data_IF_255535247992
#
_entry.id   IF_255535247992
#
_cell.length_a   1.000
_cell.length_b   1.000
_cell.length_c   1.000
_cell.angle_alpha   90.00
_cell.angle_beta   90.00
_cell.angle_gamma   90.00
#
_symmetry.space_group_name_H-M   'P 1'
#
loop_
_entity.id
_entity.type
_entity.pdbx_description
1 polymer ?
#
# COMPACT_ATOMS: atom_id res chain seq x y z
N UNK A 1 -6.84 19.51 -16.78
CA UNK A 1 -6.15 19.02 -15.27
C UNK A 1 -5.95 17.93 -14.85
N UNK A 2 -5.04 17.33 -15.12
CA UNK A 2 -4.64 15.69 -14.07
C UNK A 2 -3.99 16.02 -12.82
N UNK A 3 -4.78 15.66 -11.76
CA UNK A 3 -4.11 15.28 -10.78
C UNK A 3 -3.58 14.09 -10.17
N UNK A 4 -2.30 14.23 -9.74
CA UNK A 4 -1.79 12.45 -8.68
C UNK A 4 -1.97 12.95 -7.77
N UNK A 5 -2.51 11.77 -6.81
CA UNK A 5 -2.44 12.06 -5.20
C UNK A 5 -1.37 11.17 -5.13
N UNK A 6 -0.53 11.31 -3.99
CA UNK A 6 0.51 10.58 -3.33
C UNK A 6 0.20 10.05 -2.20
N UNK A 7 0.15 9.27 -1.64
CA UNK A 7 -0.51 8.63 -0.31
C UNK A 7 0.85 8.07 0.62
N UNK A 8 0.61 8.55 2.08
CA UNK A 8 1.84 8.00 2.68
C UNK A 8 1.08 7.57 3.80
N UNK A 9 1.50 6.90 5.72
CA UNK A 9 0.84 6.13 6.16
C UNK A 9 0.07 7.43 7.09
N UNK A 10 0.66 8.49 6.57
CA UNK A 10 -0.23 9.92 7.63
C UNK A 10 -1.56 10.24 6.91
N UNK A 11 -1.86 9.49 6.16
CA UNK A 11 -3.44 9.93 5.09
C UNK A 11 -4.19 8.90 6.19
N UNK A 12 -3.48 7.81 6.39
CA UNK A 12 -4.49 6.65 7.44
C UNK A 12 -4.64 7.16 8.79
N UNK A 13 -3.42 7.65 9.39
CA UNK A 13 -3.11 7.66 10.61
C UNK A 13 -4.76 8.16 11.33
N UNK A 14 -5.21 9.13 10.65
CA UNK A 14 -6.60 9.79 11.54
C UNK A 14 -7.49 8.87 11.58
N UNK A 15 -7.74 7.76 10.87
CA UNK A 15 -8.54 6.45 10.68
C UNK A 15 -8.25 5.21 11.60
N UNK A 16 -6.84 5.43 12.12
CA UNK A 16 -6.41 4.82 13.38
C UNK A 16 -5.49 3.81 12.97
N UNK A 17 -4.95 4.09 11.16
CA UNK A 17 -3.96 2.97 11.05
C UNK A 17 -2.50 3.32 12.10
N UNK A 18 -1.72 2.65 12.20
CA UNK A 18 -0.46 2.88 12.77
C UNK A 18 0.46 3.48 11.86
N UNK A 19 1.39 4.58 12.20
CA UNK A 19 2.63 4.93 11.57
C UNK A 19 3.80 3.72 11.49
N UNK A 20 4.46 3.98 10.39
CA UNK A 20 5.42 2.15 10.72
C UNK A 20 6.66 2.33 11.86
N UNK A 21 6.82 3.46 12.46
CA UNK A 21 7.76 3.67 13.47
C UNK A 21 6.82 2.98 14.75
N UNK A 22 5.24 3.15 14.56
CA UNK A 22 4.62 2.48 15.56
C UNK A 22 4.44 0.86 15.56
N UNK A 23 4.45 0.27 14.72
CA UNK A 23 3.94 -1.23 14.10
C UNK A 23 4.76 -2.15 15.47
N UNK A 24 6.21 -1.89 15.35
CA UNK A 24 6.88 -2.67 16.13
C UNK A 24 5.85 -2.97 17.79
N UNK A 25 6.10 -1.34 18.37
CA UNK A 25 5.35 -1.56 19.71
C UNK A 25 4.15 -1.98 19.91
N UNK A 26 3.09 -1.63 18.88
CA UNK A 26 1.84 -2.34 18.66
C UNK A 26 1.96 -4.07 18.50
N UNK A 27 2.64 -4.61 17.99
CA UNK A 27 2.72 -5.76 17.88
C UNK A 27 3.12 -6.50 19.13
N UNK A 28 3.82 -5.70 20.18
CA UNK A 28 4.45 -6.21 21.16
C UNK A 28 3.50 -5.88 22.46
N UNK A 29 2.78 -4.89 22.14
CA UNK A 29 1.45 -4.79 22.90
C UNK A 29 0.28 -5.49 22.90
N UNK A 30 -0.04 -5.69 21.76
CA UNK A 30 -0.96 -6.63 21.26
C UNK A 30 -0.76 -7.85 22.02
N UNK A 31 0.47 -8.82 21.77
CA UNK A 31 0.81 -9.83 21.74
C UNK A 31 0.83 -10.01 23.80
N UNK A 32 1.19 -8.99 24.50
CA UNK A 32 1.23 -8.45 25.82
C UNK A 32 -0.32 -9.10 25.99
N UNK A 33 -1.18 -8.14 25.84
CA UNK A 33 -2.48 -8.22 25.97
C UNK A 33 -3.43 -9.72 25.62
N UNK A 34 -3.17 -9.98 24.78
CA UNK A 34 -3.46 -11.30 24.33
C UNK A 34 -2.41 -12.30 23.44
N UNK A 35 -1.75 -12.81 24.44
CA UNK A 35 -0.83 -14.31 24.26
C UNK A 35 -1.16 -15.30 23.07
N UNK A 36 -2.37 -15.07 22.85
CA UNK A 36 -2.76 -16.24 22.10
C UNK A 36 -3.40 -15.49 20.36
N UNK A 37 -3.04 -14.10 20.35
CA UNK A 37 -3.45 -13.37 19.21
C UNK A 37 -2.55 -13.96 17.96
N UNK A 38 -1.07 -13.85 18.22
CA UNK A 38 -0.48 -14.08 17.18
C UNK A 38 -0.29 -15.86 17.18
N UNK A 39 0.04 -16.12 15.86
CA UNK A 39 0.75 -17.75 16.18
C UNK A 39 1.63 -17.83 16.86
N UNK A 40 1.57 -19.02 18.00
CA UNK A 40 2.83 -19.08 18.67
C UNK A 40 4.07 -19.72 17.80
N UNK A 41 4.03 -20.20 16.61
CA UNK A 41 5.35 -20.59 15.92
C UNK A 41 6.33 -19.53 15.61
N UNK A 42 5.20 -19.10 14.55
CA UNK A 42 5.43 -17.52 14.03
C UNK A 42 6.20 -16.75 14.78
N UNK A 43 5.72 -16.66 15.68
CA UNK A 43 6.54 -15.57 17.09
C UNK A 43 7.33 -15.96 17.57
N UNK A 44 7.50 -17.10 17.89
CA UNK A 44 8.88 -17.26 17.87
C UNK A 44 10.18 -17.74 17.24
N UNK A 45 9.52 -17.47 15.83
CA UNK A 45 10.37 -17.07 14.84
C UNK A 45 11.39 -15.58 14.73
N UNK A 46 10.06 -14.95 14.83
CA UNK A 46 10.47 -13.76 15.25
C UNK A 46 10.78 -13.16 16.07
N UNK A 47 11.02 -13.49 17.41
CA UNK A 47 11.58 -13.25 18.54
C UNK A 47 13.01 -13.57 18.37
N UNK A 48 13.11 -15.18 18.19
CA UNK A 48 14.30 -15.75 17.85
C UNK A 48 15.38 -14.61 16.55
N UNK A 49 14.71 -14.27 15.27
CA UNK A 49 15.43 -13.31 14.79
C UNK A 49 16.07 -12.06 15.98
N UNK A 50 15.20 -11.49 16.29
CA UNK A 50 15.58 -10.43 17.38
C UNK A 50 16.79 -10.47 18.34
N UNK A 51 16.10 -11.72 18.90
CA UNK A 51 17.40 -12.04 19.98
C UNK A 51 18.63 -12.22 19.41
N UNK A 52 18.53 -13.40 18.77
CA UNK A 52 19.99 -14.47 18.37
C UNK A 52 20.53 -14.32 17.15
N UNK A 53 19.78 -13.75 16.26
CA UNK A 53 20.27 -12.85 15.28
C UNK A 53 20.80 -11.29 15.22
N UNK A 54 20.22 -10.22 15.26
CA UNK A 54 20.08 -9.26 15.42
C UNK A 54 20.59 -8.75 17.09
N UNK A 55 20.66 -9.55 17.90
CA UNK A 55 21.11 -9.11 19.14
C UNK A 55 20.24 -7.99 20.27
N UNK A 56 19.36 -7.90 19.57
CA UNK A 56 18.68 -6.99 20.66
C UNK A 56 18.07 -7.59 21.95
N UNK A 57 17.96 -7.04 22.97
CA UNK A 57 17.32 -7.06 23.82
C UNK A 57 15.83 -6.94 24.02
N UNK A 58 14.91 -7.33 24.89
CA UNK A 58 13.26 -7.25 24.67
C UNK A 58 13.19 -5.77 24.88
N UNK A 59 13.78 -5.26 25.83
CA UNK A 59 13.38 -3.88 26.15
C UNK A 59 13.55 -3.07 25.07
N UNK A 60 14.33 -2.97 23.72
CA UNK A 60 14.75 -2.22 22.51
C UNK A 60 13.56 -2.83 21.88
N UNK A 61 13.20 -3.99 21.56
CA UNK A 61 12.12 -4.42 20.85
C UNK A 61 10.91 -3.56 20.35
N UNK A 62 10.16 -2.35 21.23
CA UNK A 62 9.60 -1.18 20.60
C UNK A 62 10.43 0.08 19.72
N UNK A 63 11.53 0.11 19.96
CA UNK A 63 12.20 1.19 19.26
C UNK A 63 13.04 0.34 17.96
N UNK A 64 12.82 -0.44 17.36
CA UNK A 64 13.28 -1.44 16.52
C UNK A 64 12.81 -0.63 15.39
N UNK A 65 13.29 -0.01 14.39
CA UNK A 65 12.80 0.21 12.96
C UNK A 65 12.27 -0.88 11.97
N UNK A 66 11.52 -1.15 11.49
CA UNK A 66 11.03 -2.77 10.81
C UNK A 66 12.31 -2.67 9.55
N UNK A 67 12.72 -1.63 8.97
CA UNK A 67 13.78 -1.70 7.84
C UNK A 67 15.11 -2.39 8.36
N UNK A 68 15.09 -1.88 9.53
CA UNK A 68 16.93 -2.88 10.32
C UNK A 68 16.50 -4.18 10.36
N UNK A 69 15.09 -4.96 10.29
CA UNK A 69 14.72 -6.30 10.27
C UNK A 69 14.91 -6.83 9.12
N UNK A 70 14.27 -5.88 8.15
CA UNK A 70 14.10 -6.63 6.57
C UNK A 70 15.11 -6.36 5.95
N UNK A 71 15.75 -5.43 5.71
CA UNK A 71 17.06 -5.09 5.06
C UNK A 71 18.27 -5.92 4.69
N UNK A 72 18.63 -6.19 6.50
CA UNK A 72 19.57 -8.07 6.03
C UNK A 72 18.97 -9.06 5.59
N UNK A 73 17.98 -9.24 5.70
CA UNK A 73 17.36 -10.52 5.37
C UNK A 73 16.97 -10.57 3.66
N UNK A 74 16.53 -9.58 3.36
CA UNK A 74 16.12 -9.36 2.24
C UNK A 74 17.11 -9.09 1.51
N UNK A 75 18.43 -8.86 2.07
CA UNK A 75 19.73 -8.83 1.39
C UNK A 75 20.30 -10.15 0.97
N UNK A 76 20.18 -10.50 2.03
CA UNK A 76 20.60 -12.48 2.32
C UNK A 76 20.32 -13.11 1.01
N UNK A 77 18.77 -12.38 1.37
CA UNK A 77 17.97 -13.96 0.20
C UNK A 77 18.40 -13.34 -1.05
N UNK A 78 18.24 -12.00 -1.49
CA UNK A 78 18.73 -11.42 -3.11
C UNK A 78 20.28 -12.04 -3.25
N UNK A 79 21.01 -12.32 -2.22
CA UNK A 79 22.78 -12.46 -2.80
C UNK A 79 22.76 -14.14 -2.46
N UNK A 80 21.83 -15.29 -2.02
CA UNK A 80 21.43 -16.19 -2.28
C UNK A 80 22.21 -16.89 -1.01
N UNK A 81 22.56 -16.17 0.10
CA UNK A 81 23.37 -16.15 1.50
C UNK A 81 23.17 -16.79 2.50
N UNK A 82 23.20 -17.51 3.71
CA UNK A 82 23.01 -17.45 4.91
C UNK A 82 23.06 -16.17 5.79
N UNK A 83 22.24 -15.68 6.39
CA UNK A 83 22.30 -15.06 7.46
C UNK A 83 21.98 -15.53 9.20
N UNK A 84 23.51 -15.30 9.56
CA UNK A 84 23.89 -15.40 11.16
C UNK A 84 23.27 -17.07 11.24
N UNK A 85 23.45 -17.90 10.94
CA UNK A 85 23.11 -19.21 11.01
C UNK A 85 21.71 -19.39 10.87
N UNK A 86 21.09 -18.88 9.57
CA UNK A 86 20.09 -18.94 9.12
C UNK A 86 20.22 -19.43 7.90
N UNK A 87 19.85 -20.58 7.69
CA UNK A 87 19.28 -21.27 5.86
C UNK A 87 18.53 -20.11 5.35
N UNK A 88 18.51 -20.29 3.99
CA UNK A 88 17.83 -19.63 2.87
C UNK A 88 16.17 -20.15 2.97
N UNK A 89 16.07 -21.00 3.20
CA UNK A 89 14.52 -21.75 3.71
C UNK A 89 14.27 -21.10 5.53
N UNK A 90 14.80 -21.11 5.92
CA UNK A 90 14.71 -20.61 7.65
C UNK A 90 14.65 -19.23 6.80
N UNK A 91 15.34 -17.86 6.79
CA UNK A 91 14.85 -16.93 6.20
C UNK A 91 13.79 -16.58 6.08
N UNK A 92 13.31 -17.42 4.66
CA UNK A 92 11.98 -17.06 3.74
C UNK A 92 10.94 -17.58 5.16
N UNK A 93 11.09 -18.22 5.38
CA UNK A 93 10.02 -19.20 6.89
C UNK A 93 9.80 -17.57 7.58
N UNK A 94 11.16 -16.97 8.20
CA UNK A 94 10.77 -16.08 9.19
C UNK A 94 10.31 -14.79 9.01
N UNK A 95 10.65 -14.61 7.26
CA UNK A 95 10.05 -13.19 6.95
C UNK A 95 8.48 -13.61 6.57
N UNK A 96 7.97 -14.32 6.08
CA UNK A 96 6.55 -14.71 5.62
C UNK A 96 6.07 -14.74 7.48
N UNK A 97 6.39 -15.16 8.46
CA UNK A 97 5.73 -15.53 9.58
C UNK A 97 5.95 -13.42 10.20
N UNK A 98 6.83 -12.79 10.39
CA UNK A 98 6.70 -11.43 10.23
C UNK A 98 5.85 -10.97 9.27
N UNK A 99 5.54 -10.91 7.93
CA UNK A 99 4.89 -10.61 7.49
C UNK A 99 3.34 -10.89 7.51
N UNK A 100 2.62 -11.82 8.28
CA UNK A 100 1.37 -12.12 8.80
C UNK A 100 1.24 -11.71 10.37
N UNK A 101 2.65 -11.53 11.02
CA UNK A 101 2.30 -10.76 12.34
C UNK A 101 1.97 -9.58 12.12
N UNK A 102 2.58 -8.84 11.05
CA UNK A 102 2.24 -7.22 10.78
C UNK A 102 1.25 -6.87 10.47
N UNK A 103 0.60 -8.21 9.19
CA UNK A 103 -0.58 -7.81 8.77
C UNK A 103 -1.72 -8.34 9.83
N UNK A 104 -1.67 -9.18 10.59
CA UNK A 104 -2.55 -9.20 11.83
C UNK A 104 -2.29 -8.09 13.17
N UNK A 105 -1.49 -7.24 13.33
CA UNK A 105 -1.66 -6.51 14.08
C UNK A 105 -1.98 -5.23 13.37
N UNK A 106 -1.64 -4.68 12.03
CA UNK A 106 -2.20 -3.31 11.69
C UNK A 106 -3.77 -3.96 11.69
N UNK A 107 -4.52 -5.44 11.36
CA UNK A 107 -5.74 -5.30 10.99
C UNK A 107 -6.82 -5.17 12.59
N UNK A 108 -5.85 -5.71 13.52
CA UNK A 108 -6.20 -5.28 15.08
C UNK A 108 -6.25 -3.81 15.35
N UNK A 109 -5.09 -3.38 15.19
CA UNK A 109 -5.23 -2.16 15.41
C UNK A 109 -6.25 -1.19 14.36
N UNK A 110 -6.60 -1.28 13.39
CA UNK A 110 -7.66 -1.00 12.67
C UNK A 110 -9.04 -1.03 13.13
N UNK A 111 -9.38 -2.11 13.77
CA UNK A 111 -10.45 -2.97 14.43
C UNK A 111 -10.96 -2.48 15.87
N UNK A 112 -9.95 -1.45 16.49
CA UNK A 112 -10.26 -0.29 17.69
C UNK A 112 -11.56 0.03 17.99
N UNK A 113 -11.97 0.23 18.25
CA UNK A 113 -13.34 1.47 18.59
C UNK A 113 -12.53 2.97 18.73
N UNK A 114 -13.44 3.57 17.69
CA UNK A 114 -12.82 5.36 18.35
C UNK A 114 -12.27 5.99 16.90
N UNK A 115 -12.30 5.77 15.85
CA UNK A 115 -11.85 6.67 14.79
C UNK A 115 -12.79 6.98 13.56
N UNK A 116 -13.11 7.99 13.48
CA UNK A 116 -13.96 8.07 11.88
C UNK A 116 -13.13 8.20 10.50
N UNK A 117 -14.19 7.41 10.12
CA UNK A 117 -13.13 6.93 8.16
C UNK A 117 -13.98 7.85 7.11
N UNK A 118 -15.04 8.94 7.55
CA UNK A 118 -15.75 9.53 6.68
C UNK A 118 -15.14 10.27 5.57
N UNK A 119 -13.68 10.60 5.97
CA UNK A 119 -13.16 11.47 5.18
C UNK A 119 -12.41 10.50 4.07
N UNK A 120 -12.20 9.47 4.42
CA UNK A 120 -11.90 8.21 3.36
C UNK A 120 -12.76 8.02 2.58
N UNK A 121 -14.32 7.74 2.84
CA UNK A 121 -15.20 7.45 1.84
C UNK A 121 -15.61 8.76 1.35
N UNK A 122 -15.44 10.07 2.00
CA UNK A 122 -15.78 11.45 1.02
C UNK A 122 -14.26 11.08 0.64
N UNK A 123 -13.35 11.17 0.27
CA UNK A 123 -12.28 10.95 -0.29
C UNK A 123 -12.70 10.19 -1.93
N UNK A 124 -13.16 9.09 -1.75
CA UNK A 124 -13.48 7.24 -2.30
C UNK A 124 -14.11 7.98 -3.27
N UNK A 125 -15.69 8.59 -2.75
CA UNK A 125 -16.78 9.31 -3.50
C UNK A 125 -16.23 10.65 -4.54
N UNK A 126 -15.50 11.63 -4.04
CA UNK A 126 -14.69 12.51 -5.11
C UNK A 126 -13.66 11.62 -6.28
N UNK A 127 -13.27 11.11 -5.59
CA UNK A 127 -12.38 9.95 -6.95
C UNK A 127 -12.84 9.44 -7.85
N UNK A 128 -13.99 8.87 -7.48
CA UNK A 128 -14.95 7.93 -8.24
C UNK A 128 -15.91 9.20 -9.54
N UNK A 129 -16.35 10.46 -8.66
CA UNK A 129 -17.30 11.29 -8.99
C UNK A 129 -16.20 11.85 -10.46
N UNK A 130 -15.00 12.24 -9.96
CA UNK A 130 -14.51 12.68 -10.64
C UNK A 130 -13.64 11.42 -12.30
N UNK A 131 -13.83 10.70 -12.02
CA UNK A 131 -13.06 9.08 -12.86
C UNK A 131 -14.60 8.81 -14.08
N UNK A 132 -15.90 9.28 -13.32
CA UNK A 132 -17.71 8.49 -13.91
C UNK A 132 -17.52 9.39 -14.84
N UNK A 133 -17.05 10.54 -15.15
CA UNK A 133 -16.98 11.81 -16.54
C UNK A 133 -16.42 10.93 -17.76
N UNK A 134 -15.87 9.35 -17.39
CA UNK A 134 -15.34 9.11 -18.66
C UNK A 134 -16.85 8.13 -19.03
N UNK A 135 -17.75 8.14 -17.85
CA UNK A 135 -18.64 7.16 -18.97
C UNK A 135 -19.57 7.93 -20.21
N UNK A 136 -19.72 6.13 -20.73
CA UNK A 136 -20.38 6.75 -22.65
C UNK A 136 -19.75 6.80 -23.33
N UNK A 137 -18.41 6.20 -23.34
CA UNK A 137 -17.56 6.37 -24.28
C UNK A 137 -16.31 7.33 -24.37
N UNK A 138 -16.45 8.29 -23.22
CA UNK A 138 -15.38 9.71 -22.92
C UNK A 138 -13.85 8.67 -22.55
N UNK A 139 -13.47 7.65 -22.67
CA UNK A 139 -12.96 7.10 -22.12
C UNK A 139 -11.31 7.89 -23.02
N UNK A 140 -11.80 9.00 -24.18
CA UNK A 140 -10.43 9.48 -25.22
C UNK A 140 -10.08 10.57 -24.10
N UNK A 141 -10.46 10.99 -23.11
CA UNK A 141 -10.04 11.92 -21.78
C UNK A 141 -9.05 11.31 -20.74
N UNK A 142 -8.40 12.06 -20.98
CA UNK A 142 -7.47 11.62 -19.84
C UNK A 142 -8.01 11.53 -18.93
N UNK A 143 -7.43 10.58 -17.76
CA UNK A 143 -7.82 10.65 -16.48
C UNK A 143 -7.70 11.96 -15.56
N UNK A 144 -8.62 12.03 -15.02
CA UNK A 144 -8.67 12.99 -14.32
C UNK A 144 -7.89 13.55 -12.82
N UNK A 145 -7.85 12.01 -12.30
CA UNK A 145 -7.30 11.77 -10.92
C UNK A 145 -6.41 10.52 -11.58
N UNK A 146 -5.66 10.25 -10.16
CA UNK A 146 -5.34 9.17 -10.27
C UNK A 146 -4.47 9.09 -8.48
N UNK A 147 -4.45 8.06 -7.70
CA UNK A 147 -3.79 7.49 -6.47
C UNK A 147 -2.15 6.56 -6.37
N UNK A 148 -1.67 7.34 -5.93
CA UNK A 148 -0.22 6.65 -5.83
C UNK A 148 -0.10 6.25 -4.37
N UNK A 149 -0.22 5.09 -4.31
CA UNK A 149 -0.38 4.45 -2.26
C UNK A 149 1.02 4.26 -2.20
N UNK A 150 1.16 4.05 -1.17
CA UNK A 150 2.61 4.05 -0.39
C UNK A 150 1.90 2.89 0.57
N UNK A 151 0.96 3.09 1.10
CA UNK A 151 -0.04 2.28 2.20
C UNK A 151 -0.26 0.84 2.09
N UNK A 152 -0.08 0.04 3.15
CA UNK A 152 -0.36 -1.50 2.92
C UNK A 152 -1.82 -1.45 3.54
N UNK A 153 -2.56 -0.33 3.97
CA UNK A 153 -3.70 -0.74 4.46
C UNK A 153 -4.82 -0.79 3.43
N UNK A 154 -6.14 -0.83 3.60
CA UNK A 154 -6.96 -1.20 2.51
C UNK A 154 -8.42 -0.40 2.87
N UNK A 155 -7.77 0.93 3.60
CA UNK A 155 -8.90 1.81 4.16
C UNK A 155 -9.46 2.37 2.51
N UNK A 156 -9.35 2.95 2.11
CA UNK A 156 -9.35 3.60 0.42
C UNK A 156 -9.82 2.59 -0.37
N UNK A 157 -8.88 1.58 -0.26
CA UNK A 157 -9.47 0.28 -1.28
C UNK A 157 -10.74 -0.16 -0.95
N UNK A 158 -10.82 -0.24 0.16
CA UNK A 158 -12.73 -0.54 0.44
C UNK A 158 -13.84 0.27 0.28
N UNK A 159 -13.11 1.75 0.53
CA UNK A 159 -14.10 2.43 0.18
C UNK A 159 -14.54 2.98 -1.17
N UNK A 160 -13.39 2.48 -1.83
CA UNK A 160 -14.13 3.22 -3.33
C UNK A 160 -14.42 1.42 -3.67
N UNK A 161 -14.44 0.54 -3.36
CA UNK A 161 -15.20 -0.79 -3.97
C UNK A 161 -16.44 -0.62 -3.83
N UNK A 162 -16.63 -0.30 -2.19
CA UNK A 162 -17.94 -0.15 -1.84
C UNK A 162 -18.97 0.72 -2.94
N UNK A 163 -18.23 1.85 -2.71
CA UNK A 163 -18.79 3.15 -3.60
C UNK A 163 -19.49 2.88 -5.01
N UNK A 164 -18.17 2.12 -5.61
CA UNK A 164 -18.56 1.58 -7.41
C UNK A 164 -19.70 0.38 -7.05
N UNK A 165 -19.58 -0.39 -6.00
CA UNK A 165 -20.73 -1.55 -6.07
C UNK A 165 -21.88 -1.25 -5.86
N UNK A 166 -22.19 -0.04 -5.22
CA UNK A 166 -23.16 0.85 -4.59
C UNK A 166 -23.90 1.67 -5.81
N UNK A 167 -22.70 1.96 -6.86
CA UNK A 167 -23.73 3.41 -7.37
C UNK A 167 -22.80 2.83 -9.09
N UNK A 168 -22.08 1.84 -9.06
CA UNK A 168 -21.85 1.88 -10.57
C UNK A 168 -21.69 0.38 -11.10
N UNK A 169 -22.73 -0.61 -10.37
CA UNK A 169 -22.17 -2.04 -10.63
C UNK A 169 -21.74 -2.27 -12.16
N UNK A 170 -20.32 -2.31 -12.02
CA UNK A 170 -20.12 -3.89 -13.63
C UNK A 170 -19.98 -2.66 -14.74
N UNK A 171 -19.93 -1.14 -14.44
CA UNK A 171 -19.83 0.11 -15.11
C UNK A 171 -18.28 0.28 -14.63
N UNK A 172 -18.02 0.02 -13.37
CA UNK A 172 -16.51 0.60 -12.67
C UNK A 172 -15.63 0.05 -11.98
N UNK A 173 -14.78 -0.15 -12.02
CA UNK A 173 -13.70 -1.00 -11.61
C UNK A 173 -12.65 -0.27 -10.62
N UNK A 174 -12.27 -0.84 -9.51
CA UNK A 174 -10.53 -0.38 -8.74
C UNK A 174 -9.84 -1.00 -9.78
N UNK A 175 -8.44 0.05 -10.68
CA UNK A 175 -7.99 -0.41 -11.49
C UNK A 175 -6.70 -0.34 -10.67
N UNK A 176 -5.74 -1.61 -10.51
CA UNK A 176 -5.13 -1.17 -9.92
C UNK A 176 -3.18 -1.18 -10.78
N UNK A 177 -3.27 -1.21 -12.07
CA UNK A 177 -2.94 -0.91 -13.33
C UNK A 177 -1.91 -1.98 -13.14
N UNK A 178 -2.46 -3.10 -12.90
CA UNK A 178 -1.34 -4.30 -12.78
C UNK A 178 -2.53 -5.74 -13.49
N UNK A 179 -2.05 -6.76 -13.86
CA UNK A 179 -2.82 -8.07 -13.93
C UNK A 179 -3.36 -8.75 -12.00
N UNK A 180 -4.50 -8.70 -11.69
CA UNK A 180 -4.54 -8.67 -10.86
C UNK A 180 -6.15 -8.77 -11.07
N UNK A 181 -6.35 -9.99 -10.13
CA UNK A 181 -7.75 -10.89 -10.16
C UNK A 181 -8.60 -11.46 -8.38
N UNK A 182 -9.79 -10.79 -8.80
CA UNK A 182 -10.52 -10.92 -7.33
C UNK A 182 -10.54 -12.50 -6.80
N UNK A 183 -10.26 -12.76 -5.43
CA UNK A 183 -10.50 -13.84 -4.94
C UNK A 183 -11.96 -13.80 -5.06
N UNK A 184 -12.86 -13.46 -4.94
CA UNK A 184 -14.22 -13.90 -5.33
C UNK A 184 -14.49 -13.93 -7.13
N UNK A 185 -15.18 -15.09 -7.89
CA UNK A 185 -14.07 -15.34 -9.04
C UNK A 185 -15.52 -14.73 -9.74
N UNK A 186 -16.76 -14.74 -9.11
CA UNK A 186 -17.62 -13.86 -9.59
C UNK A 186 -17.54 -12.18 -9.35
N UNK A 187 -16.65 -11.40 -8.67
CA UNK A 187 -16.39 -10.08 -8.81
C UNK A 187 -15.40 -9.43 -9.80
N UNK A 188 -16.52 -9.20 -10.71
CA UNK A 188 -15.88 -8.09 -11.56
C UNK A 188 -15.48 -6.53 -11.45
N UNK A 189 -15.31 -6.42 -10.24
CA UNK A 189 -15.27 -4.57 -9.66
C UNK A 189 -13.79 -4.69 -9.91
N UNK A 190 -12.82 -5.80 -9.99
CA UNK A 190 -11.22 -5.89 -10.12
C UNK A 190 -11.37 -6.27 -11.71
N UNK A 191 -10.77 -5.27 -12.35
CA UNK A 191 -10.25 -5.60 -14.06
C UNK A 191 -9.49 -5.12 -14.31
N UNK A 192 -8.40 -5.20 -15.10
CA UNK A 192 -7.64 -4.41 -16.16
C UNK A 192 -9.22 -3.13 -16.59
N UNK A 193 -7.97 -2.02 -16.56
CA UNK A 193 -8.83 -0.82 -17.16
C UNK A 193 -9.49 -0.62 -17.83
N UNK A 194 -8.81 -1.42 -19.37
CA UNK A 194 -8.80 -1.07 -20.44
C UNK A 194 -10.09 -1.99 -21.00
N UNK A 195 -10.42 -3.14 -20.45
CA UNK A 195 -11.99 -3.73 -20.39
C UNK A 195 -13.06 -2.95 -20.17
N UNK A 196 -12.90 -2.29 -18.73
CA UNK A 196 -14.05 -1.30 -18.48
C UNK A 196 -14.39 -0.17 -19.89
N UNK A 197 -13.02 0.29 -19.60
CA UNK A 197 -13.03 1.76 -20.92
C UNK A 197 -13.74 1.30 -22.41
N UNK A 198 -13.47 0.32 -22.60
CA UNK A 198 -14.28 -0.46 -24.38
C UNK A 198 -14.82 -0.79 -24.29
N UNK A 199 -15.70 -1.03 -23.14
CA UNK A 199 -17.67 -1.76 -22.77
C UNK A 199 -18.29 -0.40 -22.24
N UNK A 200 -17.39 0.82 -22.36
CA UNK A 200 -18.00 2.36 -21.93
C UNK A 200 -18.27 2.72 -20.71
N UNK A 201 -17.55 1.88 -20.06
CA UNK A 201 -17.13 2.29 -18.36
C UNK A 201 -16.50 3.48 -18.36
N UNK A 202 -15.75 3.15 -16.83
CA UNK A 202 -14.68 3.93 -16.19
C UNK A 202 -14.10 3.35 -15.01
N UNK A 203 -12.38 3.49 -15.04
CA UNK A 203 -11.65 3.14 -14.34
C UNK A 203 -11.07 4.11 -12.67
N UNK A 204 -11.36 3.51 -11.79
CA UNK A 204 -10.37 4.58 -10.74
C UNK A 204 -8.89 3.80 -10.51
N UNK A 205 -7.64 4.74 -10.70
CA UNK A 205 -6.53 4.17 -10.74
C UNK A 205 -6.46 4.02 -9.25
N UNK A 206 -5.89 2.83 -8.92
CA UNK A 206 -4.93 2.86 -7.34
C UNK A 206 -3.66 2.34 -7.44
N UNK A 207 -2.85 2.95 -7.14
CA UNK A 207 -1.15 2.06 -7.40
C UNK A 207 -1.19 1.86 -6.06
N UNK A 208 -0.70 0.61 -5.87
CA UNK A 208 -0.32 0.59 -4.33
C UNK A 208 1.23 0.02 -4.93
N UNK A 209 1.85 0.74 -4.64
CA UNK A 209 3.55 0.69 -5.19
C UNK A 209 3.93 -0.47 -4.14
N UNK A 210 3.68 -0.13 -2.85
CA UNK A 210 4.73 -1.39 -1.89
C UNK A 210 3.48 -2.12 -1.42
N UNK A 211 2.90 -2.83 -2.45
CA UNK A 211 1.62 -4.29 -2.37
C UNK A 211 0.34 -3.72 -1.80
N UNK A 212 -0.51 -4.69 -1.11
CA UNK A 212 -1.72 -4.44 -0.11
C UNK A 212 -1.66 -5.79 0.74
N UNK A 213 -2.28 -5.55 2.09
CA UNK A 213 -2.80 -6.46 3.05
C UNK A 213 -3.77 -7.50 2.85
N UNK A 214 -4.23 -6.44 1.48
CA UNK A 214 -5.70 -7.83 0.50
C UNK A 214 -4.99 -8.28 -0.41
N UNK A 215 -4.14 -8.52 -0.75
CA UNK A 215 -3.48 -8.84 -1.87
C UNK A 215 -2.39 -10.34 -1.46
N UNK A 216 -2.71 -11.34 -2.58
CA UNK A 216 -2.28 -12.82 -2.16
C UNK A 216 -1.57 -12.79 -3.60
N UNK A 217 -0.35 -13.83 -3.82
CA UNK A 217 0.21 -14.06 -4.98
C UNK A 217 0.04 -15.87 -4.94
N UNK A 218 0.32 -15.81 -5.71
CA UNK A 218 0.66 -17.52 -5.99
C UNK A 218 2.19 -18.12 -6.10
N UNK A 219 2.77 -18.78 -5.74
CA UNK A 219 4.03 -19.58 -5.29
C UNK A 219 4.29 -19.66 -6.47
N UNK A 220 3.67 -20.40 -7.29
CA UNK A 220 3.93 -21.19 -8.38
C UNK A 220 3.80 -19.95 -9.82
N UNK A 221 2.51 -19.91 -10.28
CA UNK A 221 2.25 -18.70 -11.76
C UNK A 221 2.49 -17.07 -11.45
N UNK A 222 2.66 -16.85 -10.07
CA UNK A 222 2.97 -15.36 -9.82
C UNK A 222 1.76 -14.50 -9.61
N UNK A 223 0.58 -15.21 -9.91
CA UNK A 223 -0.87 -14.44 -10.46
C UNK A 223 -1.28 -13.96 -8.97
N UNK A 224 -1.31 -12.40 -9.03
CA UNK A 224 -2.15 -11.51 -7.68
C UNK A 224 -3.88 -12.13 -7.79
N UNK A 225 -3.75 -12.02 -6.53
CA UNK A 225 -5.59 -11.76 -6.33
C UNK A 225 -5.59 -11.14 -5.28
N UNK A 226 -6.87 -10.06 -5.26
CA UNK A 226 -7.64 -9.26 -4.06
C UNK A 226 -8.38 -9.94 -3.58
N UNK A 227 -8.79 -9.68 -1.82
CA UNK A 227 -10.37 -9.46 -1.58
C UNK A 227 -10.15 -8.29 -1.04
N UNK A 228 -11.62 -7.86 -0.98
CA UNK A 228 -12.13 -6.90 -0.49
C UNK A 228 -13.15 -7.05 0.73
N UNK A 229 -13.70 -6.27 1.91
CA UNK A 229 -14.66 -6.43 2.81
C UNK A 229 -14.67 -7.63 3.23
N UNK A 230 -12.80 -8.41 3.40
CA UNK A 230 -13.25 -9.62 4.03
C UNK A 230 -13.00 -9.54 5.99
N UNK A 231 -14.11 -10.17 6.14
CA UNK A 231 -14.48 -10.38 7.99
C UNK A 231 -13.64 -11.44 8.22
N UNK A 232 -12.61 -12.62 7.24
CA UNK A 232 -12.13 -13.83 7.74
C UNK A 232 -10.83 -13.50 7.98
N UNK A 233 -10.65 -13.47 9.38
CA UNK A 233 -9.42 -13.81 9.80
C UNK A 233 -8.63 -14.57 8.24
N UNK A 234 -6.96 -14.43 8.47
CA UNK A 234 -6.05 -14.44 7.63
C UNK A 234 -6.54 -15.42 5.94
N UNK A 235 -6.28 -15.04 5.44
CA UNK A 235 -6.03 -15.61 4.25
C UNK A 235 -5.21 -16.94 3.91
N UNK A 236 -5.13 -17.30 4.70
CA UNK A 236 -4.52 -18.43 5.38
C UNK A 236 -5.35 -20.01 4.45
N UNK A 237 -4.44 -20.99 3.90
CA UNK A 237 -4.74 -22.11 3.19
C UNK A 237 -5.37 -21.85 1.93
N UNK A 238 -5.67 -20.72 1.33
CA UNK A 238 -6.71 -20.57 -0.26
C UNK A 238 -5.34 -20.98 -1.20
N UNK A 239 -5.90 -21.54 -2.19
CA UNK A 239 -4.58 -22.02 -3.28
C UNK A 239 -5.29 -21.16 -4.88
N UNK A 240 -4.14 -21.22 -5.36
CA UNK A 240 -4.45 -20.41 -7.06
C UNK A 240 -5.60 -21.28 -7.96
N UNK A 241 -7.04 -20.85 -8.32
CA UNK A 241 -7.98 -21.32 -9.01
C UNK A 241 -7.50 -21.64 -10.09
N UNK A 242 -6.61 -20.84 -10.77
CA UNK A 242 -5.70 -20.76 -12.16
C UNK A 242 -5.23 -22.21 -11.94
N UNK A 243 -3.94 -22.54 -11.15
CA UNK A 243 -3.16 -23.52 -11.35
C UNK A 243 -4.04 -24.69 -10.53
N UNK A 244 -4.65 -24.79 -9.94
CA UNK A 244 -5.84 -25.66 -9.20
C UNK A 244 -6.67 -26.60 -10.80
N UNK A 245 -6.66 -25.72 -11.35
CA UNK A 245 -7.57 -25.72 -12.69
C UNK A 245 -6.77 -26.53 -13.78
N UNK A 246 -5.33 -26.05 -13.82
CA UNK A 246 -4.50 -26.35 -14.94
C UNK A 246 -3.21 -27.57 -14.64
N UNK A 247 -3.18 -27.60 -13.44
CA UNK A 247 -1.86 -28.14 -12.92
C UNK A 247 -2.54 -29.29 -11.98
N UNK A 248 -2.05 -30.86 -11.78
CA UNK A 248 -1.73 -31.73 -11.16
C UNK A 248 -1.12 -31.25 -9.84
N UNK A 249 -2.19 -31.12 -8.80
CA UNK A 249 -1.44 -30.20 -7.60
C UNK A 249 -0.81 -31.33 -6.66
N UNK A 250 0.59 -31.13 -6.54
CA UNK A 250 1.47 -32.11 -5.30
C UNK A 250 0.93 -30.46 -4.48
N UNK A 251 0.59 -30.92 -2.80
CA UNK A 251 0.10 -30.57 -2.00
C UNK A 251 1.46 -29.25 -1.82
N UNK A 252 -0.04 -28.59 -1.88
CA UNK A 252 1.15 -26.88 -0.91
C UNK A 252 1.64 -26.10 -2.45
N UNK A 253 2.07 -26.58 -3.51
CA UNK A 253 2.87 -25.37 -4.46
C UNK A 253 1.97 -24.47 -5.20
N UNK A 254 0.44 -24.89 -5.09
CA UNK A 254 -0.73 -23.36 -5.93
C UNK A 254 -1.07 -22.45 -4.25
N UNK A 255 -0.50 -22.82 -3.05
CA UNK A 255 -1.02 -21.79 -2.23
C UNK A 255 -0.58 -20.30 -2.48
N UNK A 256 -1.91 -19.39 -1.89
CA UNK A 256 -1.60 -17.93 -1.94
C UNK A 256 -0.75 -17.68 -1.01
N UNK A 257 -0.08 -16.63 -1.17
CA UNK A 257 1.01 -16.24 0.11
C UNK A 257 0.77 -14.54 -0.16
N UNK A 258 0.78 -13.74 1.07
CA UNK A 258 1.18 -12.68 1.36
C UNK A 258 1.92 -11.93 0.63
N UNK A 259 1.41 -10.99 0.04
CA UNK A 259 3.06 -10.26 -0.62
C UNK A 259 2.91 -8.84 -0.73
N UNK A 260 4.13 -8.37 0.72
CA UNK A 260 4.12 -6.75 0.41
C UNK A 260 5.74 -6.77 0.45
N UNK A 261 5.64 -5.21 -0.34
CA UNK A 261 7.07 -4.98 -0.39
C UNK A 261 7.11 -3.71 0.61
N UNK A 262 8.35 -4.15 1.87
CA UNK A 262 9.14 -3.58 2.86
C UNK A 262 9.30 -2.17 1.87
N UNK A 263 9.27 -1.34 3.66
CA UNK A 263 9.82 0.23 2.71
C UNK A 263 11.66 -0.02 3.36
N UNK A 264 12.41 -1.16 2.77
CA UNK A 264 13.56 -1.25 2.82
C UNK A 264 14.32 -0.71 1.79
N UNK A 265 15.40 -0.86 1.64
CA UNK A 265 16.85 -0.21 0.82
C UNK A 265 16.88 -0.81 -0.32
N UNK A 266 16.39 -2.06 -0.20
CA UNK A 266 15.93 -2.95 -1.39
C UNK A 266 14.49 -3.59 -1.62
N UNK A 267 13.88 -3.66 -2.56
CA UNK A 267 12.92 -3.46 -2.75
C UNK A 267 12.62 -5.08 -3.26
N UNK A 268 12.08 -5.73 -3.22
CA UNK A 268 11.48 -7.13 -4.01
C UNK A 268 10.39 -6.90 -5.23
N UNK A 269 11.13 -6.73 -6.23
CA UNK A 269 10.31 -6.35 -7.41
C UNK A 269 10.33 -8.07 -8.03
N UNK A 270 10.46 -8.40 -7.66
CA UNK A 270 10.52 -10.13 -8.57
C UNK A 270 9.24 -10.39 -9.07
N UNK A 271 8.40 -9.88 -8.37
CA UNK A 271 7.07 -10.49 -9.40
C UNK A 271 6.86 -9.03 -10.19
N UNK A 272 6.32 -9.84 -11.59
CA UNK A 272 6.38 -8.73 -12.59
C UNK A 272 5.68 -7.50 -12.92
N UNK A 273 4.15 -7.80 -12.01
CA UNK A 273 3.16 -6.83 -11.50
C UNK A 273 3.83 -5.62 -11.18
N UNK A 274 4.45 -5.60 -10.08
CA UNK A 274 4.98 -4.69 -9.30
C UNK A 274 5.73 -3.66 -10.03
N UNK A 275 6.43 -4.29 -10.96
CA UNK A 275 7.22 -3.53 -12.43
C UNK A 275 6.12 -2.69 -13.31
N UNK A 276 4.89 -3.47 -13.43
CA UNK A 276 3.75 -3.04 -14.63
C UNK A 276 2.91 -1.65 -13.48
N UNK A 277 3.27 -1.75 -12.18
CA UNK A 277 2.40 -0.42 -11.11
C UNK A 277 3.25 0.55 -10.87
N UNK A 278 5.02 -0.26 -10.71
CA UNK A 278 5.99 1.21 -10.80
C UNK A 278 6.13 1.34 -12.28
N UNK A 279 5.83 1.45 -13.41
CA UNK A 279 6.03 1.99 -14.91
C UNK A 279 4.54 2.82 -15.04
N UNK A 280 3.86 2.72 -14.47
CA UNK A 280 2.16 2.63 -14.57
C UNK A 280 2.50 4.52 -13.57
N UNK A 281 2.48 4.10 -12.50
CA UNK A 281 3.46 5.39 -11.72
C UNK A 281 3.62 6.42 -12.07
N UNK A 282 5.09 5.89 -13.04
CA UNK A 282 5.99 7.18 -13.61
C UNK A 282 5.06 7.81 -14.25
N UNK A 283 4.33 7.04 -15.44
CA UNK A 283 3.52 7.74 -16.42
C UNK A 283 2.32 8.40 -15.66
N UNK A 284 1.29 8.40 -14.84
CA UNK A 284 0.85 8.81 -14.08
C UNK A 284 1.10 10.02 -13.23
N UNK A 285 2.94 10.16 -12.96
CA UNK A 285 3.51 11.38 -12.49
C UNK A 285 3.54 12.28 -13.67
N UNK A 286 4.21 11.46 -15.03
CA UNK A 286 5.15 12.18 -15.96
C UNK A 286 3.81 13.31 -16.50
N UNK A 287 2.46 12.90 -16.47
CA UNK A 287 1.11 13.57 -17.00
C UNK A 287 0.48 14.16 -16.27
N UNK A 288 0.89 14.27 -14.84
CA UNK A 288 0.52 15.25 -14.11
C UNK A 288 0.75 16.68 -14.14
N UNK A 289 -0.56 17.74 -14.21
CA UNK A 289 -0.65 18.77 -13.43
C UNK A 289 -0.41 19.19 -12.35
N UNK A 290 -1.10 18.98 -11.52
CA UNK A 290 -1.17 18.69 -10.01
C UNK A 290 -0.37 17.39 -9.22
N UNK A 291 0.33 17.71 -8.48
CA UNK A 291 0.97 16.38 -7.03
C UNK A 291 0.60 16.41 -6.17
N UNK A 292 -0.52 15.95 -5.49
CA UNK A 292 -0.87 15.91 -3.85
C UNK A 292 0.09 14.63 -3.57
N UNK A 293 0.32 15.31 -1.95
CA UNK A 293 0.91 14.31 -1.11
C UNK A 293 0.43 14.85 0.29
N UNK A 294 -0.36 13.50 0.36
CA UNK A 294 -1.09 13.26 1.54
C UNK A 294 -0.60 12.03 2.76
N UNK A 295 -0.08 12.76 3.88
CA UNK A 295 0.15 11.82 4.62
C UNK A 295 1.81 11.22 4.52
N UNK A 296 2.46 12.06 3.24
CA UNK A 296 3.77 11.55 3.09
C UNK A 296 4.85 12.08 3.11
N UNK A 297 5.97 11.61 3.77
CA UNK A 297 7.06 12.38 4.62
C UNK A 297 8.14 12.37 3.48
N UNK A 298 8.00 11.72 2.70
CA UNK A 298 9.26 11.82 1.77
C UNK A 298 10.71 10.72 2.35
N UNK A 299 10.92 9.75 2.95
CA UNK A 299 11.42 9.14 3.92
C UNK A 299 12.72 8.78 2.78
N UNK A 300 13.92 8.75 2.90
CA UNK A 300 14.96 8.46 2.49
C UNK A 300 15.10 6.59 2.48
N UNK A 301 14.63 6.40 3.11
CA UNK A 301 14.07 4.33 3.03
C UNK A 301 13.80 4.42 1.76
N UNK A 302 12.65 5.32 1.11
CA UNK A 302 11.76 5.06 0.01
C UNK A 302 12.65 5.60 -0.99
N UNK A 303 13.51 4.77 -1.37
CA UNK A 303 14.89 5.23 -2.77
C UNK A 303 14.06 4.74 -3.63
N UNK A 304 13.44 3.93 -4.23
CA UNK A 304 12.74 4.15 -5.47
C UNK A 304 11.64 4.94 -5.68
N UNK A 305 10.91 5.39 -4.89
CA UNK A 305 9.86 6.22 -4.69
C UNK A 305 10.59 7.38 -4.96
N UNK A 306 11.58 8.13 -4.24
CA UNK A 306 12.40 9.06 -4.51
C UNK A 306 12.85 9.28 -6.18
N UNK A 307 13.72 8.53 -6.47
CA UNK A 307 14.21 8.23 -7.78
C UNK A 307 12.78 8.10 -8.94
N UNK A 308 11.75 7.53 -8.94
CA UNK A 308 10.60 7.89 -9.41
C UNK A 308 9.97 9.12 -9.72
N UNK A 309 9.61 9.92 -8.39
CA UNK A 309 9.42 11.21 -8.44
C UNK A 309 10.46 12.35 -9.36
N UNK A 310 11.60 11.91 -8.70
CA UNK A 310 12.63 12.65 -9.26
C UNK A 310 12.80 12.15 -10.63
N UNK A 311 13.11 11.32 -11.12
CA UNK A 311 12.61 11.33 -12.87
C UNK A 311 11.43 11.51 -13.77
N UNK A 312 10.22 11.01 -12.67
CA UNK A 312 9.33 11.52 -13.41
C UNK A 312 8.86 12.90 -13.68
N UNK A 313 8.86 13.37 -12.66
CA UNK A 313 7.99 14.34 -12.13
C UNK A 313 7.91 15.47 -13.26
N UNK A 314 7.27 16.34 -13.82
CA UNK A 314 7.50 17.55 -14.92
C UNK A 314 7.91 18.39 -13.99
N UNK A 315 8.33 19.26 -15.21
CA UNK A 315 9.45 20.68 -14.75
C UNK A 315 8.13 22.06 -13.84
N UNK A 316 7.26 22.02 -14.53
CA UNK A 316 6.39 23.06 -14.45
C UNK A 316 4.91 22.28 -13.36
N UNK A 317 5.40 20.60 -12.74
CA UNK A 317 4.11 20.61 -11.90
C UNK A 317 4.31 21.41 -10.79
N UNK A 318 2.42 21.53 -10.46
CA UNK A 318 2.40 22.28 -8.88
C UNK A 318 2.12 21.11 -8.32
N UNK A 319 2.63 21.74 -6.43
CA UNK A 319 2.86 20.14 -5.57
C UNK A 319 2.18 20.99 -4.38
N UNK A 320 1.90 20.05 -3.75
CA UNK A 320 0.74 20.72 -2.39
C UNK A 320 0.94 19.27 -1.54
N UNK A 321 1.54 19.61 -0.07
CA UNK A 321 1.79 18.89 0.75
C UNK A 321 0.87 18.66 1.76
N UNK A 322 0.18 17.93 2.04
CA UNK A 322 -0.58 17.67 3.60
C UNK A 322 -0.10 17.16 4.48
N UNK A 323 0.08 17.20 5.36
CA UNK A 323 0.46 16.90 6.58
C UNK A 323 -0.06 17.29 7.60
N UNK A 324 -0.09 16.91 8.84
CA UNK A 324 -0.25 17.36 10.24
C UNK A 324 0.67 18.08 11.31
N UNK A 325 0.54 19.33 11.48
CA UNK A 325 1.50 19.89 12.45
C UNK A 325 1.01 20.86 13.19
N UNK A 326 0.75 20.94 14.37
CA UNK A 326 0.25 22.36 15.24
C UNK A 326 0.82 23.53 15.27
N UNK A 327 2.31 23.59 15.53
CA UNK A 327 3.37 24.55 15.15
C UNK A 327 3.06 25.23 13.51
N UNK A 328 2.89 26.31 13.34
CA UNK A 328 2.62 26.74 12.16
C UNK A 328 3.89 27.36 11.37
N UNK A 329 4.92 27.42 13.18
CA UNK A 329 6.59 27.95 12.61
C UNK A 329 6.90 27.14 11.15
N UNK A 330 6.65 25.67 11.32
CA UNK A 330 7.37 24.67 10.78
C UNK A 330 6.88 24.71 9.16
N UNK A 331 6.17 25.44 8.79
CA UNK A 331 6.14 24.91 7.68
C UNK A 331 6.83 25.67 6.64
N UNK A 332 7.81 26.67 7.17
CA UNK A 332 9.12 26.57 6.17
C UNK A 332 10.25 25.90 6.20
N UNK A 333 9.76 24.97 7.35
CA UNK A 333 10.83 24.30 7.26
C UNK A 333 10.68 22.80 6.33
N UNK A 334 9.08 22.93 6.59
CA UNK A 334 8.83 21.70 5.74
C UNK A 334 8.50 22.00 4.32
N UNK A 335 8.40 22.94 3.79
CA UNK A 335 8.57 23.60 2.61
C UNK A 335 10.00 23.79 1.99
N UNK A 336 11.34 24.13 2.75
CA UNK A 336 12.50 24.01 2.69
C UNK A 336 12.98 22.25 2.25
N UNK A 337 12.58 21.56 2.97
CA UNK A 337 12.47 20.59 2.86
C UNK A 337 12.29 19.22 1.63
N UNK A 338 11.00 20.02 1.24
CA UNK A 338 10.57 19.55 0.26
C UNK A 338 11.43 20.09 -1.15
N UNK A 339 11.19 21.42 -1.37
CA UNK A 339 12.62 22.41 -1.98
C UNK A 339 13.49 22.10 -2.37
N UNK A 340 14.35 21.35 -1.00
CA UNK A 340 15.56 20.66 -1.19
C UNK A 340 15.32 19.46 -2.11
N UNK A 341 14.13 18.84 -2.59
CA UNK A 341 14.05 17.50 -3.26
C UNK A 341 13.54 17.81 -4.99
N UNK A 342 12.16 18.67 -4.76
CA UNK A 342 11.84 19.46 -5.98
C UNK A 342 12.46 20.49 -6.79
N UNK A 343 14.01 21.35 -6.08
CA UNK A 343 14.18 22.17 -6.18
C UNK A 343 13.08 23.84 -6.76
N UNK A 344 13.31 24.45 -7.94
CA UNK A 344 12.34 25.88 -8.00
C UNK A 344 10.90 25.42 -8.37
N UNK A 345 10.50 23.93 -8.18
CA UNK A 345 8.85 23.64 -8.07
C UNK A 345 8.37 24.53 -7.33
N UNK A 346 7.09 25.15 -7.98
CA UNK A 346 6.06 25.77 -6.91
C UNK A 346 5.40 24.47 -5.81
N UNK A 347 5.76 24.65 -4.43
CA UNK A 347 5.31 24.11 -3.53
C UNK A 347 3.92 24.88 -2.81
N UNK A 348 3.23 24.41 -2.40
CA UNK A 348 2.48 24.79 -1.33
C UNK A 348 2.02 23.41 -0.36
N UNK A 349 1.89 24.65 0.83
CA UNK A 349 2.33 23.11 1.91
C UNK A 349 0.60 23.38 3.45
N UNK A 350 0.32 22.40 3.21
CA UNK A 350 -0.66 22.14 4.11
C UNK A 350 -0.56 21.61 5.57
N UNK A 351 -0.87 22.19 6.73
CA UNK A 351 -0.64 21.36 8.19
C UNK A 351 -1.79 20.95 8.49
N UNK A 352 -2.88 21.40 7.93
CA UNK A 352 -4.22 21.00 8.33
C UNK A 352 -4.40 19.82 8.64
N UNK A 353 -3.81 18.29 8.07
CA UNK A 353 -3.92 16.86 7.96
C UNK A 353 -5.12 16.50 7.19
N UNK A 354 -4.76 14.99 6.91
CA UNK A 354 -5.57 14.17 5.79
C UNK A 354 -7.17 14.68 5.77
N UNK A 355 -8.08 14.61 6.74
CA UNK A 355 -9.05 14.82 6.96
C UNK A 355 -9.64 16.37 7.06
N UNK A 356 -9.44 17.25 7.47
CA UNK A 356 -9.43 18.08 7.36
C UNK A 356 -9.44 19.29 5.47
N UNK A 357 -8.05 18.38 5.19
CA UNK A 357 -8.04 19.09 3.48
C UNK A 357 -8.94 18.29 2.56
N UNK A 358 -8.94 17.17 2.57
CA UNK A 358 -10.01 16.35 2.19
C UNK A 358 -12.15 17.23 2.35
N UNK A 359 -12.09 17.45 3.33
CA UNK A 359 -13.36 18.04 4.07
C UNK A 359 -13.52 19.49 3.20
N UNK A 360 -12.97 19.96 3.31
CA UNK A 360 -12.59 21.70 3.01
C UNK A 360 -11.87 22.27 1.58
N UNK A 361 -10.70 21.23 0.94
CA UNK A 361 -10.06 22.20 0.11
C UNK A 361 -10.42 21.35 -1.20
N UNK A 362 -10.53 20.07 -1.66
CA UNK A 362 -10.92 19.04 -2.41
C UNK A 362 -12.34 19.38 -2.87
N UNK A 363 -12.88 19.81 -2.68
CA UNK A 363 -14.73 20.29 -3.34
C UNK A 363 -14.30 21.65 -4.17
N UNK A 364 -13.46 22.68 -3.47
CA UNK A 364 -12.73 24.06 -4.08
C UNK A 364 -12.20 24.36 -5.58
N UNK A 365 -12.20 22.88 -6.28
CA UNK A 365 -10.99 22.65 -7.43
C UNK A 365 -12.45 22.09 -8.21
#
# INVERSE_FOLDING_TARGET
MKTVFVLGAGFSKEAGAPMQAEIMEEIFKIRKEDPSYFNGSEFRLFENLLIKQLYYKRSQFKYIQIEDIFTPLDRCLADNIQFRGLSIEQMIKTRDAIFNIIGMAIKEILNRKGKSKEYIDDFARYLVGKCSKRLGGNYRLNDPVSVISTNWDILLDNSIYNHIQQNFPQRAVVDYCCYISSLEEKDETVKPGLEVLGAGGFNVKLLKIHGSLNWLQCSRCMRLYVGFNEKKGALRGLTCRHCDNNYTAKSNENRLISNLIMPTFLKDLSNPQYKIIWQNAGIELSEADKIIFIGYSLPSADFEMRQLLSRMTKRNVKIEVVTYEEDKRKEKDIKKYWQAFFGEREIKVHLCGASHFIERSLYLD
#
